data_IF_698026129996
#
_entry.id   IF_698026129996
#
_cell.length_a   1.000
_cell.length_b   1.000
_cell.length_c   1.000
_cell.angle_alpha   90.00
_cell.angle_beta   90.00
_cell.angle_gamma   90.00
#
_symmetry.space_group_name_H-M   'P 1'
#
loop_
_entity.id
_entity.type
_entity.pdbx_description
1 polymer ?
#
# COMPACT_ATOMS: atom_id res chain seq x y z
N UNK A 1 -5.51 11.55 -13.72
CA UNK A 1 -6.94 12.01 -14.86
C UNK A 1 -7.77 11.30 -12.72
N UNK A 2 -8.00 11.91 -12.16
CA UNK A 2 -9.86 11.95 -11.34
C UNK A 2 -10.94 11.57 -11.51
N UNK A 3 -11.79 10.97 -11.31
CA UNK A 3 -12.68 10.90 -11.43
C UNK A 3 -13.53 11.86 -10.67
N UNK A 4 -13.68 13.33 -11.11
CA UNK A 4 -14.08 14.30 -10.47
C UNK A 4 -15.54 14.10 -9.99
N UNK A 5 -16.31 14.56 -9.40
CA UNK A 5 -17.69 14.36 -9.05
C UNK A 5 -18.43 15.08 -9.46
N UNK A 6 -18.02 15.75 -10.67
CA UNK A 6 -18.78 16.38 -11.78
C UNK A 6 -18.60 15.52 -13.23
N UNK A 7 -17.88 14.40 -13.30
CA UNK A 7 -18.44 13.64 -14.47
C UNK A 7 -17.19 13.41 -14.89
N UNK A 8 -16.17 14.82 -15.32
CA UNK A 8 -15.16 15.02 -16.33
C UNK A 8 -13.97 14.40 -15.88
N UNK A 9 -12.99 13.60 -16.18
CA UNK A 9 -11.47 13.32 -15.59
C UNK A 9 -11.25 14.83 -15.69
N UNK A 10 -10.58 15.35 -14.55
CA UNK A 10 -9.74 16.32 -14.61
C UNK A 10 -7.88 15.93 -14.31
N UNK A 11 -7.54 16.20 -15.38
CA UNK A 11 -5.67 16.15 -15.81
C UNK A 11 -4.94 17.11 -14.57
N UNK A 12 -4.31 16.46 -13.42
CA UNK A 12 -3.63 16.95 -12.20
C UNK A 12 -1.89 17.12 -12.93
N UNK A 13 -1.50 18.26 -12.77
CA UNK A 13 -0.60 18.18 -12.89
C UNK A 13 0.70 18.02 -11.58
N UNK A 14 1.39 17.32 -11.37
CA UNK A 14 2.22 17.14 -10.42
C UNK A 14 3.69 17.09 -11.30
N UNK A 15 4.47 18.11 -10.36
CA UNK A 15 6.43 18.00 -10.95
C UNK A 15 6.66 17.47 -10.32
N UNK A 16 8.07 16.43 -11.20
CA UNK A 16 8.74 15.47 -10.30
C UNK A 16 9.60 15.65 -9.64
N UNK A 17 9.62 17.02 -9.21
CA UNK A 17 10.20 17.50 -7.62
C UNK A 17 9.50 17.38 -6.78
N UNK A 18 7.72 17.54 -6.96
CA UNK A 18 6.88 17.25 -5.76
C UNK A 18 6.78 15.74 -5.51
N UNK A 19 7.04 14.98 -7.02
CA UNK A 19 7.17 13.32 -6.30
C UNK A 19 8.23 13.21 -5.52
N UNK A 20 9.40 13.56 -6.09
CA UNK A 20 10.96 13.32 -5.47
C UNK A 20 10.31 13.37 -3.48
N UNK A 21 10.06 14.92 -3.53
CA UNK A 21 9.79 15.28 -2.04
C UNK A 21 8.56 14.45 -1.15
N UNK A 22 7.87 13.88 -1.85
CA UNK A 22 6.97 12.86 -1.48
C UNK A 22 7.33 11.70 -0.72
N UNK A 23 8.11 11.00 -1.80
CA UNK A 23 8.70 10.11 -2.11
C UNK A 23 10.27 10.31 -0.94
N UNK A 24 11.03 10.99 -0.76
CA UNK A 24 11.85 10.92 0.60
C UNK A 24 11.36 11.20 1.87
N UNK A 25 9.98 12.07 2.23
CA UNK A 25 9.19 12.43 3.39
C UNK A 25 8.77 10.37 3.56
N UNK A 26 8.04 10.10 2.49
CA UNK A 26 7.51 8.48 3.07
C UNK A 26 8.84 7.55 3.32
N UNK A 27 10.17 7.72 2.49
CA UNK A 27 10.96 6.81 2.68
C UNK A 27 11.90 7.45 4.59
N UNK A 28 11.56 8.32 4.90
CA UNK A 28 12.33 9.37 6.06
C UNK A 28 11.84 8.86 7.40
N UNK A 29 10.34 8.24 7.13
CA UNK A 29 8.89 8.13 7.87
C UNK A 29 8.53 6.36 7.89
N UNK A 30 9.07 5.88 7.00
CA UNK A 30 8.07 4.56 6.97
C UNK A 30 9.15 3.68 6.65
N UNK A 31 10.58 3.71 6.17
CA UNK A 31 11.88 2.61 5.68
C UNK A 31 11.70 1.87 7.00
N UNK A 32 11.27 0.55 6.22
CA UNK A 32 11.58 -0.93 7.06
C UNK A 32 13.41 -0.93 7.53
N UNK A 33 13.57 -1.12 8.37
CA UNK A 33 14.85 -1.41 8.93
C UNK A 33 15.42 -2.48 8.30
N UNK A 34 15.39 -3.56 7.96
CA UNK A 34 15.53 -4.49 7.11
C UNK A 34 15.12 -4.84 5.67
N UNK A 35 15.48 -5.69 4.93
CA UNK A 35 15.08 -5.12 3.55
C UNK A 35 14.09 -5.88 3.54
N UNK A 36 13.04 -5.32 2.17
CA UNK A 36 11.27 -5.71 2.05
C UNK A 36 11.52 -5.65 0.44
N UNK A 37 10.01 -6.59 0.34
CA UNK A 37 9.93 -7.10 -0.81
C UNK A 37 8.21 -6.32 -1.17
N UNK A 38 8.32 -4.88 -1.87
CA UNK A 38 6.69 -4.72 -1.63
C UNK A 38 5.84 -5.16 -3.09
N UNK A 39 4.57 -5.52 -2.22
CA UNK A 39 3.28 -6.26 -2.76
C UNK A 39 2.06 -5.93 -2.80
N UNK A 40 1.58 -5.24 -3.68
CA UNK A 40 0.70 -4.48 -4.24
C UNK A 40 -0.66 -5.06 -4.54
N UNK A 41 -2.20 -4.37 -3.86
CA UNK A 41 -3.18 -4.70 -4.52
C UNK A 41 -3.84 -3.90 -4.88
N UNK A 42 -2.85 -2.70 -4.80
CA UNK A 42 -3.34 -1.42 -5.75
C UNK A 42 -2.97 -0.88 -7.15
N UNK A 43 -3.45 -0.67 -7.83
CA UNK A 43 -2.93 -0.34 -9.72
C UNK A 43 -2.11 1.00 -9.33
N UNK A 44 -0.65 1.14 -9.94
CA UNK A 44 0.07 1.96 -10.08
C UNK A 44 -0.03 2.97 -10.72
N UNK A 45 -1.14 3.17 -11.46
CA UNK A 45 -1.94 4.55 -12.07
C UNK A 45 -2.99 5.53 -10.87
N UNK A 46 -3.19 5.24 -9.96
CA UNK A 46 -3.46 6.19 -8.77
C UNK A 46 -2.16 6.81 -8.22
N UNK A 47 -2.31 8.05 -7.86
CA UNK A 47 -0.99 8.61 -6.96
C UNK A 47 -0.49 7.76 -5.64
N UNK A 48 -1.50 7.10 -5.16
CA UNK A 48 -1.27 6.10 -3.67
C UNK A 48 -0.05 4.95 -4.47
N UNK A 49 -0.65 4.35 -5.39
CA UNK A 49 -0.18 3.16 -6.29
C UNK A 49 1.12 3.07 -6.56
N UNK A 50 1.63 4.36 -7.09
CA UNK A 50 2.29 4.81 -7.67
C UNK A 50 3.73 5.45 -6.90
N UNK A 51 3.37 5.86 -5.81
CA UNK A 51 4.00 6.65 -5.30
C UNK A 51 4.74 5.23 -4.47
N UNK A 52 4.12 4.75 -3.60
CA UNK A 52 4.12 3.50 -2.62
C UNK A 52 4.51 2.36 -3.48
N UNK A 53 4.22 2.07 -4.71
CA UNK A 53 4.52 0.37 -5.29
C UNK A 53 5.43 0.73 -6.15
N UNK A 54 5.75 2.01 -6.66
CA UNK A 54 6.44 1.72 -7.75
C UNK A 54 7.96 2.83 -7.40
N UNK A 55 7.67 4.38 -7.12
CA UNK A 55 8.29 4.94 -6.68
C UNK A 55 9.24 4.97 -5.80
N UNK A 56 8.54 4.98 -4.38
CA UNK A 56 9.28 4.93 -2.87
C UNK A 56 10.45 3.56 -3.49
N UNK A 57 9.92 2.79 -3.35
CA UNK A 57 10.85 1.32 -3.28
C UNK A 57 11.96 1.42 -4.69
N UNK A 58 11.57 1.96 -5.94
CA UNK A 58 12.84 2.20 -6.56
C UNK A 58 13.99 3.25 -6.28
N UNK A 59 13.88 4.01 -5.52
CA UNK A 59 14.33 5.23 -4.65
C UNK A 59 14.47 4.48 -3.55
N UNK A 60 14.28 3.78 -2.77
CA UNK A 60 14.80 2.64 -1.90
C UNK A 60 15.54 1.82 -2.30
N UNK A 61 15.23 1.24 -2.97
CA UNK A 61 16.83 0.09 -3.90
C UNK A 61 16.07 -1.33 -3.22
N UNK A 62 14.74 -0.85 -3.26
CA UNK A 62 14.05 -2.39 -2.97
C UNK A 62 13.33 -2.68 -3.71
N UNK A 63 13.11 -4.12 -3.64
CA UNK A 63 12.22 -5.03 -4.73
C UNK A 63 10.93 -5.01 -4.90
N UNK A 64 10.32 -5.13 -5.90
CA UNK A 64 8.94 -4.93 -5.46
C UNK A 64 8.22 -5.80 -6.59
N UNK A 65 7.02 -6.33 -6.66
CA UNK A 65 6.10 -7.14 -7.40
C UNK A 65 5.57 -6.57 -8.62
N UNK A 66 5.72 -7.06 -9.68
CA UNK A 66 5.31 -6.08 -10.79
C UNK A 66 3.38 -6.54 -11.53
N UNK A 67 3.37 -7.51 -10.53
CA UNK A 67 2.38 -8.00 -10.66
C UNK A 67 0.85 -7.31 -10.20
N UNK A 68 -0.02 -7.40 -10.53
CA UNK A 68 -1.26 -6.59 -9.17
C UNK A 68 -1.66 -8.13 -8.41
N UNK A 69 -1.62 -7.81 -7.16
CA UNK A 69 -2.28 -8.94 -6.40
C UNK A 69 -3.65 -8.46 -6.21
N UNK A 70 -4.65 -8.92 -6.94
CA UNK A 70 -6.38 -8.92 -7.23
C UNK A 70 -6.80 -9.68 -6.27
N UNK A 71 -6.38 -11.18 -5.48
CA UNK A 71 -7.65 -12.06 -5.27
C UNK A 71 -6.00 -12.15 -3.80
N UNK A 72 -7.05 -12.58 -2.52
CA UNK A 72 -6.21 -13.09 -1.67
C UNK A 72 -5.54 -14.28 -1.65
N UNK A 73 -5.84 -15.43 -2.43
CA UNK A 73 -5.53 -16.48 -2.76
C UNK A 73 -3.69 -16.39 -3.49
N UNK A 74 -3.57 -15.17 -4.25
CA UNK A 74 -2.76 -14.75 -5.21
C UNK A 74 -1.81 -13.86 -3.61
N UNK A 75 -1.87 -12.92 -2.91
CA UNK A 75 -1.37 -12.94 -1.95
C UNK A 75 -0.54 -14.02 -1.06
N UNK A 76 -1.30 -14.95 -0.54
CA UNK A 76 -1.14 -16.18 0.03
C UNK A 76 0.57 -16.70 -1.13
N UNK A 77 0.14 -16.92 -1.93
CA UNK A 77 1.12 -17.83 -2.64
C UNK A 77 2.40 -16.54 -2.94
N UNK A 78 2.37 -15.32 -2.97
CA UNK A 78 3.40 -14.30 -2.91
C UNK A 78 3.94 -14.68 -1.70
N UNK A 79 3.31 -14.25 -0.78
CA UNK A 79 4.12 -14.59 0.53
C UNK A 79 4.76 -16.35 0.84
N UNK A 80 4.35 -17.20 -0.30
CA UNK A 80 5.43 -18.70 0.30
C UNK A 80 6.66 -17.96 -0.44
N UNK A 81 6.71 -17.08 -1.42
CA UNK A 81 7.91 -16.56 -2.05
C UNK A 81 8.68 -15.54 -1.38
N UNK A 82 8.31 -14.96 -1.03
CA UNK A 82 9.12 -13.42 -0.76
C UNK A 82 8.98 -13.29 0.34
N UNK A 83 9.85 -13.63 1.90
CA UNK A 83 9.85 -13.31 3.03
C UNK A 83 9.96 -11.68 3.31
N UNK A 84 9.56 -11.18 4.40
CA UNK A 84 9.82 -9.43 4.80
C UNK A 84 8.96 -8.35 3.52
N UNK A 85 7.73 -8.88 3.65
CA UNK A 85 7.17 -7.98 2.49
C UNK A 85 6.39 -6.67 3.62
N UNK A 86 6.00 -5.56 2.58
CA UNK A 86 5.48 -4.55 2.36
C UNK A 86 4.41 -4.44 2.06
N UNK A 87 3.09 -4.69 1.98
CA UNK A 87 1.60 -4.52 1.78
C UNK A 87 1.28 -3.24 1.44
N UNK A 88 1.46 -2.37 -0.27
CA UNK A 88 0.26 -1.78 -0.05
C UNK A 88 -1.17 -2.35 -0.77
N UNK A 89 -2.17 -1.83 0.00
CA UNK A 89 -3.33 -2.23 -0.43
C UNK A 89 -4.39 -1.19 0.17
N UNK A 90 -5.65 -1.33 -0.21
CA UNK A 90 -6.86 -0.57 0.18
C UNK A 90 -7.47 -1.35 1.42
N UNK A 91 -8.99 -0.81 1.59
CA UNK A 91 -9.97 -1.47 2.83
C UNK A 91 -10.71 -2.63 2.46
N UNK A 92 -10.70 -2.31 1.13
CA UNK A 92 -11.77 -3.30 0.51
C UNK A 92 -11.16 -4.48 -0.03
N UNK A 93 -9.86 -4.92 0.45
CA UNK A 93 -9.22 -6.06 -0.40
C UNK A 93 -9.03 -6.39 1.29
N UNK A 94 -8.28 -5.44 1.88
CA UNK A 94 -8.41 -6.19 3.28
C UNK A 94 -9.63 -6.81 4.17
N UNK A 95 -10.34 -6.07 4.26
CA UNK A 95 -11.73 -6.78 4.11
C UNK A 95 -11.78 -7.65 3.80
N UNK A 96 -11.48 -8.08 2.76
CA UNK A 96 -12.23 -9.33 1.40
C UNK A 96 -10.93 -10.70 1.97
N UNK A 97 -10.04 -10.36 2.38
CA UNK A 97 -8.48 -10.96 2.67
C UNK A 97 -9.30 -11.80 4.21
N UNK A 98 -10.01 -10.95 5.17
CA UNK A 98 -10.20 -11.47 6.19
C UNK A 98 -11.04 -12.88 5.82
N UNK A 99 -11.78 -12.58 5.23
CA UNK A 99 -13.37 -13.34 5.31
C UNK A 99 -12.58 -15.40 4.53
N UNK A 100 -11.37 -15.56 3.72
CA UNK A 100 -10.91 -16.61 2.85
C UNK A 100 -9.32 -16.56 3.19
N UNK A 101 -8.50 -15.60 4.23
CA UNK A 101 -7.16 -16.11 4.36
C UNK A 101 -6.99 -16.21 6.17
N UNK A 102 -6.49 -17.08 6.61
CA UNK A 102 -6.06 -17.12 7.64
C UNK A 102 -5.22 -15.65 8.00
N UNK A 103 -5.17 -15.04 9.17
CA UNK A 103 -4.49 -14.07 9.18
C UNK A 103 -3.36 -13.92 10.12
N UNK A 104 -3.60 -15.02 10.51
CA UNK A 104 -1.82 -15.83 11.09
C UNK A 104 -0.70 -15.81 10.38
N UNK A 105 -1.57 -16.24 8.81
CA UNK A 105 -0.24 -16.75 7.93
C UNK A 105 0.45 -15.65 7.51
N UNK A 106 0.01 -14.05 7.45
CA UNK A 106 0.35 -13.38 7.58
C UNK A 106 1.55 -12.64 8.45
N UNK A 107 1.69 -13.10 9.77
CA UNK A 107 2.49 -13.05 10.72
C UNK A 107 3.76 -13.39 10.19
N UNK A 108 5.12 -13.00 10.64
CA UNK A 108 6.16 -12.63 10.02
C UNK A 108 6.23 -12.78 8.39
N UNK A 109 5.53 -12.39 7.78
CA UNK A 109 5.90 -12.10 6.39
C UNK A 109 5.49 -10.83 5.90
N UNK A 110 5.30 -9.88 7.05
CA UNK A 110 4.66 -8.44 6.56
C UNK A 110 5.33 -7.79 7.66
N UNK A 111 6.46 -6.99 7.05
CA UNK A 111 6.94 -5.91 7.58
C UNK A 111 6.32 -4.72 7.94
N UNK A 112 5.17 -4.14 7.03
CA UNK A 112 4.10 -3.39 6.94
C UNK A 112 3.08 -3.23 6.00
N UNK A 113 1.70 -2.93 6.66
CA UNK A 113 0.84 -2.78 5.87
C UNK A 113 0.48 -1.10 5.91
N UNK A 114 0.23 -0.83 4.18
CA UNK A 114 -0.50 0.62 3.96
C UNK A 114 -1.45 0.47 3.03
N UNK A 115 -2.76 1.22 3.99
CA UNK A 115 -4.31 1.41 3.38
C UNK A 115 -4.49 2.75 3.13
N UNK A 116 -5.29 2.73 1.44
CA UNK A 116 -5.68 4.21 1.20
C UNK A 116 -7.01 3.77 0.24
N UNK A 117 -7.57 4.72 -0.47
CA UNK A 117 -8.80 4.81 -0.70
C UNK A 117 -10.07 5.05 -0.18
N UNK A 118 -10.01 4.52 0.96
CA UNK A 118 -11.37 4.81 2.03
C UNK A 118 -10.99 4.65 3.45
N UNK A 119 -11.53 5.04 4.73
CA UNK A 119 -11.63 4.58 5.78
C UNK A 119 -11.39 2.67 6.02
N UNK A 120 -10.42 2.42 6.82
CA UNK A 120 -10.55 0.99 6.88
C UNK A 120 -11.59 0.86 8.09
N UNK A 121 -12.45 0.12 7.93
CA UNK A 121 -13.47 -0.19 9.51
C UNK A 121 -12.35 -0.79 10.32
N UNK A 122 -13.33 -0.54 11.66
CA UNK A 122 -12.03 -0.63 12.86
C UNK A 122 -12.43 -1.87 12.97
N UNK A 123 -13.59 -2.62 12.75
CA UNK A 123 -12.90 -4.34 13.02
C UNK A 123 -12.10 -4.52 12.24
N UNK A 124 -11.66 -4.37 11.07
CA UNK A 124 -10.85 -5.05 9.92
C UNK A 124 -9.36 -4.53 10.72
N UNK A 125 -9.19 -3.65 10.81
CA UNK A 125 -8.21 -2.55 11.44
C UNK A 125 -7.89 -3.40 12.68
N UNK A 126 -8.75 -3.95 13.85
CA UNK A 126 -8.49 -4.69 14.84
C UNK A 126 -7.85 -5.81 14.92
N UNK A 127 -8.48 -6.70 13.46
CA UNK A 127 -8.55 -8.08 13.54
C UNK A 127 -6.36 -7.99 12.91
N UNK A 128 -6.69 -7.03 12.33
CA UNK A 128 -4.64 -7.23 11.44
C UNK A 128 -4.08 -6.67 12.30
N UNK A 129 -4.34 -5.65 13.46
CA UNK A 129 -3.64 -5.22 14.82
C UNK A 129 -3.23 -6.25 15.75
N UNK A 130 -4.15 -7.11 15.94
CA UNK A 130 -3.63 -8.25 17.03
C UNK A 130 -2.89 -9.28 16.02
N UNK A 131 -2.94 -9.32 15.23
CA UNK A 131 -2.05 -10.48 14.49
C UNK A 131 -0.48 -9.93 13.79
N UNK A 132 -0.71 -8.95 13.31
CA UNK A 132 0.02 -8.18 12.89
C UNK A 132 1.78 -7.27 13.87
N UNK A 133 3.02 -7.69 13.93
CA UNK A 133 4.04 -6.83 14.18
C UNK A 133 3.60 -5.04 14.70
N UNK A 134 3.66 -4.50 13.37
CA UNK A 134 3.38 -3.39 13.13
C UNK A 134 2.13 -2.74 13.07
N UNK A 135 1.04 -2.07 13.57
CA UNK A 135 -0.13 -1.96 13.24
C UNK A 135 -0.09 -1.06 11.42
N UNK A 136 -1.65 -1.23 10.67
CA UNK A 136 -1.90 -1.14 9.49
C UNK A 136 -1.67 0.94 9.46
N UNK A 137 -1.15 1.37 8.75
CA UNK A 137 -0.79 2.72 8.23
C UNK A 137 -1.61 3.15 7.00
N UNK A 138 -3.03 4.02 7.83
CA UNK A 138 -3.89 4.50 6.92
C UNK A 138 -3.38 5.34 6.58
N UNK A 139 -2.92 5.61 5.29
CA UNK A 139 -2.65 6.89 4.28
C UNK A 139 -3.76 8.02 3.59
N UNK A 140 -3.92 8.60 4.02
CA UNK A 140 -4.89 9.83 3.57
C UNK A 140 -4.20 10.84 2.69
N UNK A 141 -4.96 10.73 1.64
CA UNK A 141 -4.32 11.74 0.68
C UNK A 141 -5.29 11.63 -0.66
N UNK A 142 -5.27 12.84 -1.43
CA UNK A 142 -5.41 13.15 -2.90
C UNK A 142 -4.76 13.01 -3.51
N UNK A 143 -4.87 13.02 -4.84
CA UNK A 143 -3.72 13.47 -6.03
C UNK A 143 -3.98 14.62 -6.20
N UNK A 144 -4.71 16.07 -5.77
CA UNK A 144 -4.35 17.29 -5.52
C UNK A 144 -2.97 17.38 -4.48
N UNK A 145 -3.43 17.25 -3.67
CA UNK A 145 -2.94 17.09 -2.05
C UNK A 145 -1.31 16.48 -1.86
N UNK A 146 -1.11 14.83 -2.57
CA UNK A 146 -0.56 13.85 -2.28
C UNK A 146 -0.63 13.62 -0.85
N UNK A 147 -0.20 12.65 0.05
CA UNK A 147 0.20 12.08 1.16
C UNK A 147 0.04 13.40 1.97
N UNK A 148 -1.41 13.31 3.14
CA UNK A 148 -1.44 14.75 3.90
C UNK A 148 -1.02 13.45 5.46
N UNK A 149 -0.92 12.62 6.10
CA UNK A 149 -1.11 11.99 6.76
C UNK A 149 -1.60 10.09 7.25
#
# INVERSE_FOLDING_TARGET
>A
HTSGTTGQPVAIHKSLNCLEEEVAALDGLFRPTESYCVLATVPAHHIYGLLFRVLWPLVAGQPFVAGLIRYPEELEKALETVTNSLLVSSPAFLGRALGVMDIDTLKGHLVGVFSSGGPLPVDVAATYNASLTQPITEVYGSTETGGIG
#
